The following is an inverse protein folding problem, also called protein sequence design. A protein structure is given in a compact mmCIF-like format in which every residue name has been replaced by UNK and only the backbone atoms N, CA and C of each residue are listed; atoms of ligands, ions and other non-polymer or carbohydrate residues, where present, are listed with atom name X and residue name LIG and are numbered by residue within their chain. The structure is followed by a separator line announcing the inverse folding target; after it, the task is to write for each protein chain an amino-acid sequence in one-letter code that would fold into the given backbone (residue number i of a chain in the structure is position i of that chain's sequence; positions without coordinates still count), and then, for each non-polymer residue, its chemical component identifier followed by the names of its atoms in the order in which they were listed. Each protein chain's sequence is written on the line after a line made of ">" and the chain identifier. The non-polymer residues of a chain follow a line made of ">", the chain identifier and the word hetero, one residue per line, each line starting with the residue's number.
data_IF_893122275844
#
_entry.id   IF_893122275844
#
_cell.length_a   1.000
_cell.length_b   1.000
_cell.length_c   1.000
_cell.angle_alpha   90.00
_cell.angle_beta   90.00
_cell.angle_gamma   90.00
#
_symmetry.space_group_name_H-M   'P 1'
#
loop_
_entity.id
_entity.type
_entity.pdbx_description
1 polymer ?
#
# COMPACT_ATOMS: atom_id res chain seq x y z
N UNK A 1 -9.13 22.26 -33.09
CA UNK A 1 -9.98 23.19 -32.96
C UNK A 1 -9.07 24.29 -31.97
N UNK A 2 -8.66 25.59 -32.90
CA UNK A 2 -8.42 26.41 -32.52
C UNK A 2 -9.16 27.20 -30.81
N UNK A 3 -8.25 27.76 -30.15
CA UNK A 3 -8.69 28.16 -28.81
C UNK A 3 -9.36 29.28 -28.50
N UNK A 4 -9.53 30.27 -30.16
CA UNK A 4 -10.21 31.34 -30.04
C UNK A 4 -11.88 30.93 -31.10
N UNK A 5 -12.20 29.46 -31.29
CA UNK A 5 -13.71 29.55 -31.45
C UNK A 5 -14.77 29.09 -30.50
N UNK A 6 -15.49 29.89 -30.48
CA UNK A 6 -16.33 29.99 -29.52
C UNK A 6 -18.19 29.80 -30.00
N UNK A 7 -18.32 29.18 -30.88
CA UNK A 7 -19.55 28.58 -31.22
C UNK A 7 -19.46 27.55 -32.46
N UNK A 8 -20.20 26.72 -32.56
CA UNK A 8 -20.26 25.68 -34.03
C UNK A 8 -21.32 25.18 -34.46
N UNK A 9 -21.21 26.20 -35.63
CA UNK A 9 -22.90 26.32 -36.00
C UNK A 9 -23.33 24.47 -36.42
N UNK A 10 -24.84 24.42 -37.00
CA UNK A 10 -25.40 23.49 -38.03
C UNK A 10 -24.52 22.57 -38.79
N UNK A 11 -24.83 21.24 -38.48
CA UNK A 11 -23.61 19.94 -39.73
C UNK A 11 -22.46 20.42 -39.98
N UNK A 12 -21.63 21.32 -38.63
CA UNK A 12 -20.37 21.33 -38.89
C UNK A 12 -19.42 20.08 -39.23
N UNK A 13 -19.85 18.95 -38.61
CA UNK A 13 -18.93 17.67 -38.42
C UNK A 13 -20.29 16.60 -38.81
N UNK A 14 -21.12 17.36 -39.53
CA UNK A 14 -22.70 15.74 -39.92
C UNK A 14 -21.65 14.88 -40.82
N UNK A 15 -21.38 14.99 -41.38
CA UNK A 15 -20.68 14.15 -42.53
C UNK A 15 -19.19 13.44 -42.26
N UNK A 16 -18.34 13.76 -41.38
CA UNK A 16 -17.19 13.55 -40.24
C UNK A 16 -17.46 12.40 -40.11
N UNK A 17 -17.97 11.19 -40.32
CA UNK A 17 -18.23 9.73 -39.94
C UNK A 17 -16.85 8.88 -39.90
N UNK A 18 -16.31 9.02 -40.23
CA UNK A 18 -14.51 8.25 -39.89
C UNK A 18 -13.77 9.58 -38.49
N UNK A 19 -14.36 10.45 -37.92
CA UNK A 19 -13.49 11.36 -37.53
C UNK A 19 -13.48 10.37 -36.12
N UNK A 20 -12.27 10.11 -35.34
CA UNK A 20 -11.63 9.43 -34.60
C UNK A 20 -11.14 10.17 -33.23
N UNK A 21 -11.01 11.45 -33.56
CA UNK A 21 -10.43 12.38 -33.10
C UNK A 21 -10.56 13.98 -32.86
N UNK A 22 -10.44 14.11 -31.85
CA UNK A 22 -11.14 16.34 -31.91
C UNK A 22 -10.10 16.29 -31.00
N UNK A 23 -9.03 17.63 -31.09
CA UNK A 23 -8.24 17.84 -30.15
C UNK A 23 -8.98 19.58 -30.09
N UNK A 24 -9.47 19.94 -29.14
CA UNK A 24 -9.51 21.11 -28.62
C UNK A 24 -8.71 21.54 -27.96
N UNK A 25 -8.11 23.34 -28.25
CA UNK A 25 -7.14 24.42 -27.48
C UNK A 25 -8.42 25.11 -26.96
N UNK A 26 -9.71 25.50 -26.79
CA UNK A 26 -10.03 25.92 -26.12
C UNK A 26 -10.69 25.62 -25.10
N UNK A 27 -10.44 26.23 -23.43
CA UNK A 27 -10.76 26.64 -22.34
C UNK A 27 -12.12 26.32 -22.02
N UNK A 28 -13.07 26.43 -22.85
CA UNK A 28 -14.16 26.93 -22.61
C UNK A 28 -15.04 26.32 -24.07
N UNK A 29 -15.63 25.47 -23.76
CA UNK A 29 -16.36 24.66 -25.02
C UNK A 29 -16.82 25.38 -25.71
N UNK A 30 -17.25 25.92 -26.65
CA UNK A 30 -17.81 25.87 -27.70
C UNK A 30 -19.20 26.06 -28.05
N UNK A 31 -20.02 27.03 -27.88
CA UNK A 31 -21.36 26.99 -27.76
C UNK A 31 -22.02 26.39 -28.92
N UNK A 32 -22.54 24.77 -29.13
CA UNK A 32 -23.17 24.22 -30.35
C UNK A 32 -24.11 24.58 -30.36
N UNK A 33 -24.85 25.60 -31.77
CA UNK A 33 -26.22 26.27 -32.30
C UNK A 33 -27.45 25.29 -32.13
N UNK A 34 -27.29 23.75 -31.94
CA UNK A 34 -28.10 22.18 -31.78
C UNK A 34 -27.11 21.39 -31.05
N UNK A 35 -27.99 20.35 -31.28
CA UNK A 35 -27.59 19.55 -30.66
C UNK A 35 -26.84 17.51 -32.10
N UNK A 36 -27.54 18.37 -33.22
CA UNK A 36 -27.34 17.20 -34.29
C UNK A 36 -25.91 17.87 -34.96
N UNK A 37 -24.38 18.20 -34.21
CA UNK A 37 -23.20 18.23 -34.55
C UNK A 37 -22.57 17.05 -35.18
N UNK A 38 -22.04 16.13 -34.44
CA UNK A 38 -21.65 14.80 -34.81
C UNK A 38 -22.82 13.91 -34.87
N UNK A 39 -22.50 12.92 -35.85
CA UNK A 39 -23.18 11.96 -35.88
C UNK A 39 -23.02 10.92 -33.87
N UNK A 40 -24.17 10.30 -34.03
CA UNK A 40 -24.45 9.45 -32.45
C UNK A 40 -23.08 8.69 -32.57
N UNK A 41 -22.87 7.83 -33.21
CA UNK A 41 -21.53 7.09 -33.36
C UNK A 41 -20.20 7.48 -33.23
N UNK A 42 -19.72 9.09 -33.19
CA UNK A 42 -18.80 9.99 -33.03
C UNK A 42 -18.73 10.00 -31.70
N UNK A 43 -19.81 10.22 -30.81
CA UNK A 43 -19.95 10.11 -29.46
C UNK A 43 -18.88 9.36 -28.69
N UNK A 44 -19.35 7.93 -29.25
CA UNK A 44 -18.43 6.65 -28.82
C UNK A 44 -17.24 6.50 -29.02
N UNK A 45 -16.95 6.53 -30.55
CA UNK A 45 -16.05 6.36 -31.00
C UNK A 45 -14.68 7.06 -31.00
N UNK A 46 -14.73 8.45 -30.84
CA UNK A 46 -13.90 9.44 -31.27
C UNK A 46 -13.34 9.93 -29.86
N UNK A 47 -12.13 10.19 -29.31
CA UNK A 47 -11.29 10.81 -28.20
C UNK A 47 -11.85 12.79 -28.14
N UNK A 48 -11.52 13.40 -27.29
CA UNK A 48 -12.05 14.52 -27.36
C UNK A 48 -10.94 14.71 -26.21
N UNK A 49 -10.13 15.46 -26.40
CA UNK A 49 -8.99 16.11 -26.26
C UNK A 49 -9.36 17.43 -25.57
N UNK A 50 -9.24 17.99 -24.58
CA UNK A 50 -9.75 19.53 -24.12
C UNK A 50 -8.28 19.85 -23.45
N UNK A 51 -8.17 20.95 -23.45
CA UNK A 51 -7.04 21.81 -22.44
C UNK A 51 -7.02 21.50 -21.18
N UNK A 52 -6.15 21.32 -20.28
CA UNK A 52 -5.94 21.25 -19.08
C UNK A 52 -6.87 21.85 -18.05
N UNK A 53 -7.47 21.67 -17.27
CA UNK A 53 -8.70 22.48 -16.01
C UNK A 53 -10.01 22.40 -16.86
N UNK A 54 -10.04 22.11 -18.29
CA UNK A 54 -11.08 22.13 -19.02
C UNK A 54 -12.08 20.84 -19.27
N UNK A 55 -11.93 19.86 -18.58
CA UNK A 55 -12.38 18.67 -18.84
C UNK A 55 -14.17 19.10 -18.41
N UNK A 56 -14.36 19.27 -16.99
CA UNK A 56 -15.48 19.53 -16.21
C UNK A 56 -16.42 20.31 -16.98
N UNK A 57 -15.76 21.65 -17.71
CA UNK A 57 -16.66 22.54 -18.68
C UNK A 57 -17.25 22.02 -20.15
N UNK A 58 -15.98 20.61 -20.06
CA UNK A 58 -16.67 20.11 -21.55
C UNK A 58 -17.92 19.03 -20.77
N UNK A 59 -17.52 18.11 -20.02
CA UNK A 59 -18.67 17.10 -19.58
C UNK A 59 -19.79 17.96 -19.21
N UNK A 60 -19.75 19.05 -18.94
CA UNK A 60 -21.07 19.34 -18.48
C UNK A 60 -21.54 20.03 -19.70
N UNK A 61 -20.68 20.42 -20.62
CA UNK A 61 -21.75 21.58 -21.85
C UNK A 61 -22.10 20.52 -22.51
N UNK A 62 -23.63 21.08 -23.29
CA UNK A 62 -24.37 20.49 -24.27
C UNK A 62 -23.53 19.56 -25.20
N UNK A 63 -24.05 18.97 -25.99
CA UNK A 63 -23.36 18.35 -27.29
C UNK A 63 -21.79 17.35 -26.94
N UNK A 64 -21.04 18.53 -26.11
CA UNK A 64 -19.66 17.57 -25.73
C UNK A 64 -19.85 16.88 -24.49
N UNK A 65 -20.87 16.58 -23.66
CA UNK A 65 -21.06 15.72 -22.45
C UNK A 65 -21.43 14.44 -22.79
N UNK A 66 -21.81 14.61 -24.15
CA UNK A 66 -21.90 13.01 -25.29
C UNK A 66 -21.02 12.30 -24.95
N UNK A 67 -19.64 13.16 -25.46
CA UNK A 67 -18.47 11.64 -25.49
C UNK A 67 -17.70 11.15 -24.71
N UNK A 68 -17.96 10.01 -24.67
CA UNK A 68 -17.95 8.63 -24.17
C UNK A 68 -16.00 8.40 -23.65
N UNK A 69 -15.55 9.71 -24.29
CA UNK A 69 -13.60 9.64 -24.00
C UNK A 69 -13.71 10.66 -24.45
N UNK A 70 -13.53 11.76 -23.07
CA UNK A 70 -12.83 13.19 -23.01
C UNK A 70 -11.04 12.92 -22.10
N UNK A 71 -10.47 13.21 -22.50
CA UNK A 71 -9.46 13.41 -21.89
C UNK A 71 -8.77 15.05 -21.87
N UNK A 72 -8.14 15.51 -20.61
CA UNK A 72 -7.24 16.66 -20.69
C UNK A 72 -5.72 15.76 -20.57
N UNK A 73 -5.05 16.80 -21.18
CA UNK A 73 -3.32 15.99 -21.07
C UNK A 73 -2.91 16.83 -19.57
N UNK A 74 -3.44 16.64 -18.68
CA UNK A 74 -3.44 16.92 -17.44
C UNK A 74 -2.86 15.84 -16.79
N UNK A 75 -1.55 15.82 -15.36
CA UNK A 75 -1.13 15.22 -15.29
C UNK A 75 -1.25 15.02 -13.83
N UNK A 76 -1.57 14.16 -13.17
CA UNK A 76 -1.43 13.47 -11.32
C UNK A 76 -0.57 13.03 -11.03
N UNK A 77 -0.40 13.18 -9.45
CA UNK A 77 1.02 12.40 -9.39
C UNK A 77 0.02 11.24 -8.25
N UNK A 78 0.24 10.13 -8.39
CA UNK A 78 -0.21 9.14 -7.11
C UNK A 78 1.39 8.98 -6.21
N UNK A 79 1.04 9.29 -5.00
CA UNK A 79 2.51 9.12 -4.00
C UNK A 79 1.71 8.02 -2.83
N UNK A 80 3.03 7.77 -2.20
CA UNK A 80 2.39 6.33 -0.88
C UNK A 80 3.74 7.22 -0.16
N UNK A 81 3.29 7.67 1.18
CA UNK A 81 4.05 7.82 2.16
C UNK A 81 4.17 6.99 3.05
N UNK A 82 5.36 6.22 3.46
CA UNK A 82 5.31 5.14 4.38
C UNK A 82 6.72 5.10 5.38
N UNK A 83 7.24 3.80 6.06
CA UNK A 83 8.94 3.66 6.36
C UNK A 83 9.24 2.52 5.68
N UNK A 84 10.22 2.77 4.54
CA UNK A 84 10.55 2.12 3.78
C UNK A 84 11.36 0.63 4.33
N UNK A 85 11.28 1.10 5.90
CA UNK A 85 12.29 -0.03 6.94
C UNK A 85 11.31 -0.99 7.42
N UNK A 86 9.96 -0.80 7.14
CA UNK A 86 8.70 -1.47 7.24
C UNK A 86 7.54 -2.17 6.29
N UNK A 87 7.97 -1.27 5.05
CA UNK A 87 7.20 -2.20 4.32
C UNK A 87 7.67 -1.50 2.70
N UNK A 88 6.91 -1.99 1.66
CA UNK A 88 7.12 -1.44 0.45
C UNK A 88 5.73 -1.06 -0.23
N UNK A 89 6.19 -0.57 -1.22
CA UNK A 89 5.04 -0.10 -2.10
C UNK A 89 4.94 -0.17 -3.31
N UNK A 90 4.30 -0.80 -4.21
CA UNK A 90 4.30 -0.69 -5.80
C UNK A 90 2.85 -0.16 -6.17
N UNK A 91 3.48 0.70 -7.26
CA UNK A 91 2.61 1.40 -8.48
C UNK A 91 2.77 0.63 -9.96
N UNK A 92 1.80 0.22 -9.98
CA UNK A 92 1.53 -0.48 -11.54
C UNK A 92 2.61 -1.51 -11.59
N UNK A 93 2.40 -2.45 -10.20
CA UNK A 93 4.09 -2.82 -10.19
C UNK A 93 5.22 -3.08 -10.13
N UNK A 94 5.34 -1.75 -10.22
CA UNK A 94 6.89 -1.24 -10.25
C UNK A 94 7.06 -0.99 -8.51
N UNK A 95 8.35 -1.12 -7.78
CA UNK A 95 8.26 -0.61 -6.94
C UNK A 95 8.96 0.84 -6.99
N UNK A 96 7.80 1.94 -6.39
CA UNK A 96 8.50 3.03 -6.47
C UNK A 96 7.07 3.77 -5.02
N UNK A 97 7.14 4.59 -4.54
CA UNK A 97 6.76 5.75 -3.58
C UNK A 97 5.67 6.49 -4.66
N UNK A 98 6.22 7.22 -6.18
CA UNK A 98 5.62 8.00 -6.79
C UNK A 98 5.82 8.08 -8.15
N UNK A 99 4.46 7.89 -8.49
CA UNK A 99 4.51 8.24 -9.74
C UNK A 99 3.06 9.39 -10.83
N UNK A 100 3.28 9.70 -12.06
CA UNK A 100 2.42 10.75 -12.87
C UNK A 100 1.92 9.63 -13.68
N UNK A 101 0.58 10.32 -13.90
CA UNK A 101 -0.68 9.47 -14.57
C UNK A 101 -1.17 10.73 -15.21
N UNK A 102 -1.46 10.04 -16.59
CA UNK A 102 -2.24 11.20 -17.34
C UNK A 102 -3.65 10.97 -16.72
N UNK A 103 -4.48 12.68 -16.78
CA UNK A 103 -6.53 11.83 -16.94
C UNK A 103 -6.84 10.75 -17.00
N UNK A 104 -7.57 10.21 -16.41
CA UNK A 104 -8.26 9.06 -17.00
C UNK A 104 -7.28 7.79 -17.24
N UNK A 105 -6.19 7.69 -16.66
CA UNK A 105 -5.29 6.55 -16.89
C UNK A 105 -5.16 5.49 -15.03
N UNK A 106 -5.78 4.69 -15.42
CA UNK A 106 -5.87 3.53 -14.58
C UNK A 106 -4.28 3.15 -13.94
N UNK A 107 -5.18 2.85 -12.20
CA UNK A 107 -3.52 2.44 -11.44
C UNK A 107 -4.13 1.51 -10.42
N UNK A 108 -2.79 0.55 -10.55
CA UNK A 108 -3.22 -0.42 -9.03
C UNK A 108 -1.53 0.36 -8.19
N UNK A 109 -2.20 0.12 -7.19
CA UNK A 109 -1.44 0.59 -5.35
C UNK A 109 -1.31 -0.92 -4.73
N UNK A 110 -0.11 -1.49 -4.33
CA UNK A 110 -0.42 -2.40 -3.49
C UNK A 110 1.15 -1.84 -2.07
N UNK A 111 0.53 -1.74 -1.17
CA UNK A 111 1.54 -1.95 -0.17
C UNK A 111 1.64 -2.80 0.49
N UNK A 112 2.82 -3.59 0.80
CA UNK A 112 3.17 -4.52 1.60
C UNK A 112 4.04 -4.30 3.30
N UNK A 113 3.91 -4.41 4.33
CA UNK A 113 4.69 -4.91 5.36
C UNK A 113 5.84 -5.37 5.06
N UNK A 114 6.94 -5.37 5.98
CA UNK A 114 8.02 -6.24 5.74
C UNK A 114 7.76 -7.65 7.13
N UNK A 115 8.65 -8.04 6.66
CA UNK A 115 8.78 -9.39 7.79
C UNK A 115 8.54 -8.90 9.32
N UNK A 116 7.57 -9.28 10.01
CA UNK A 116 7.27 -9.14 11.02
C UNK A 116 6.26 -7.48 11.44
N UNK A 117 6.08 -6.94 10.85
CA UNK A 117 5.07 -5.95 10.60
C UNK A 117 4.16 -6.53 10.06
N UNK A 118 2.96 -5.26 10.46
CA UNK A 118 1.74 -5.42 10.07
C UNK A 118 1.05 -4.37 9.37
N UNK A 119 0.50 -3.61 8.60
CA UNK A 119 -0.26 -2.57 8.10
C UNK A 119 -1.19 -2.02 10.02
N UNK A 120 -0.74 -0.77 10.03
CA UNK A 120 -1.50 -0.12 11.52
C UNK A 120 -2.56 0.33 11.13
N UNK A 121 -2.41 0.93 9.92
CA UNK A 121 -3.15 2.70 9.26
C UNK A 121 -2.93 2.57 8.13
N UNK A 122 -4.41 2.83 7.29
CA UNK A 122 -3.90 3.68 5.67
C UNK A 122 -4.84 4.89 5.66
N UNK A 123 -4.54 5.72 5.35
CA UNK A 123 -4.69 6.59 4.49
C UNK A 123 -5.42 7.14 3.37
N UNK A 124 -5.93 7.35 2.44
CA UNK A 124 -6.34 8.12 1.15
C UNK A 124 -6.93 9.43 1.53
N UNK A 125 -6.12 10.46 0.87
CA UNK A 125 -6.33 11.66 0.74
C UNK A 125 -6.64 12.26 2.17
N UNK A 126 -5.95 11.61 3.29
CA UNK A 126 -6.19 11.74 4.33
C UNK A 126 -7.33 11.21 5.11
N UNK A 127 -8.48 10.44 4.71
CA UNK A 127 -9.35 9.86 4.76
C UNK A 127 -9.01 8.11 5.18
N UNK A 128 -9.27 7.43 6.14
CA UNK A 128 -8.78 5.99 6.17
C UNK A 128 -9.69 4.97 5.22
N UNK A 129 -9.09 4.12 5.06
CA UNK A 129 -9.22 2.97 4.10
C UNK A 129 -9.38 1.66 4.63
N UNK A 130 -9.70 1.20 4.05
CA UNK A 130 -9.94 -0.55 4.41
C UNK A 130 -8.80 -0.84 3.97
N UNK A 131 -8.20 -1.71 4.91
CA UNK A 131 -7.12 -2.64 4.43
C UNK A 131 -7.00 -3.89 4.86
N UNK A 132 -6.44 -5.03 4.71
CA UNK A 132 -5.56 -6.30 5.51
C UNK A 132 -4.32 -5.59 6.41
N UNK A 133 -4.23 -6.84 7.27
CA UNK A 133 -2.78 -6.60 8.51
C UNK A 133 -1.87 -6.53 7.35
N UNK A 134 -1.63 -7.64 6.59
CA UNK A 134 -0.74 -8.61 5.10
C UNK A 134 -0.40 -7.97 3.60
N UNK A 135 -1.49 -6.52 3.37
CA UNK A 135 -2.03 -6.01 2.29
C UNK A 135 -3.01 -5.04 2.40
N UNK A 136 -2.26 -4.05 2.22
CA UNK A 136 -2.75 -2.81 1.28
C UNK A 136 -3.22 -3.12 -0.11
N UNK A 137 -4.33 -3.10 -0.75
CA UNK A 137 -4.63 -2.95 -2.60
C UNK A 137 -5.51 -2.21 -2.80
N UNK A 138 -5.23 -0.81 -3.72
CA UNK A 138 -6.02 -0.40 -4.43
C UNK A 138 -5.66 -0.34 -5.67
N UNK A 139 -7.38 -0.37 -6.43
CA UNK A 139 -7.24 -0.26 -7.81
C UNK A 139 -8.06 1.37 -8.30
N UNK A 140 -7.73 1.82 -8.99
CA UNK A 140 -8.04 3.22 -9.56
C UNK A 140 -8.47 2.86 -10.92
N UNK A 141 -9.55 2.97 -11.36
CA UNK A 141 -10.19 3.08 -12.71
C UNK A 141 -9.74 4.25 -13.61
N UNK A 142 -9.86 5.57 -12.74
CA UNK A 142 -9.31 6.38 -13.92
C UNK A 142 -8.99 7.71 -12.62
N UNK A 143 -7.55 8.11 -13.24
CA UNK A 143 -6.69 9.05 -12.23
C UNK A 143 -7.45 10.51 -12.47
N UNK A 144 -7.91 11.10 -11.39
CA UNK A 144 -8.79 12.77 -11.96
C UNK A 144 -8.25 13.70 -11.06
N UNK A 145 -7.49 13.48 -10.32
CA UNK A 145 -6.58 14.16 -9.05
C UNK A 145 -5.21 13.76 -8.45
N UNK A 146 -4.51 14.40 -7.67
CA UNK A 146 -3.22 13.81 -6.80
C UNK A 146 -3.93 12.85 -5.85
N UNK A 147 -3.23 11.84 -5.90
CA UNK A 147 -3.42 10.89 -5.14
C UNK A 147 -2.53 10.61 -3.67
N UNK A 148 -2.16 10.97 -2.32
CA UNK A 148 -2.08 10.92 -1.51
C UNK A 148 -2.29 9.88 -0.75
N UNK A 149 -1.92 8.62 -0.14
CA UNK A 149 -1.64 7.25 0.80
C UNK A 149 -0.70 7.33 1.39
N UNK A 150 -0.89 7.06 2.85
CA UNK A 150 -0.04 6.82 3.59
C UNK A 150 -0.51 5.84 4.10
N UNK A 151 0.56 4.75 4.66
CA UNK A 151 0.60 3.60 5.53
C UNK A 151 1.34 3.62 6.80
N UNK A 152 0.72 3.69 7.88
CA UNK A 152 1.58 3.33 9.07
C UNK A 152 1.75 1.52 9.26
N UNK A 153 2.89 1.41 10.00
CA UNK A 153 3.40 -0.02 9.99
C UNK A 153 3.64 -0.72 11.82
N UNK A 154 3.10 -1.30 12.57
CA UNK A 154 3.19 -1.75 13.65
C UNK A 154 4.08 -3.39 13.68
N UNK A 155 4.48 -3.60 14.93
CA UNK A 155 4.95 -5.40 15.15
C UNK A 155 3.65 -5.79 14.96
N UNK A 156 3.72 -6.76 13.64
CA UNK A 156 3.01 -8.15 13.44
C UNK A 156 2.77 -8.88 14.65
N UNK A 157 2.25 -8.80 15.35
CA UNK A 157 2.22 -9.67 16.58
C UNK A 157 1.08 -10.79 15.96
N UNK A 158 1.41 -11.74 15.02
CA UNK A 158 0.97 -13.08 15.44
C UNK A 158 0.61 -13.62 16.40
N UNK A 159 -0.41 -14.42 16.80
CA UNK A 159 -0.30 -15.09 18.25
C UNK A 159 0.89 -15.89 18.46
N UNK A 160 2.05 -15.68 17.87
CA UNK A 160 3.21 -15.99 18.84
C UNK A 160 4.19 -14.88 18.45
N UNK A 161 4.92 -14.41 19.45
CA UNK A 161 5.81 -13.02 19.20
C UNK A 161 6.50 -13.93 18.11
N UNK A 162 7.47 -13.46 17.38
CA UNK A 162 9.25 -13.89 16.83
C UNK A 162 9.94 -13.29 18.34
N UNK A 163 9.40 -14.15 19.16
CA UNK A 163 11.06 -14.66 20.08
C UNK A 163 11.98 -14.19 18.97
N UNK A 164 13.26 -13.13 19.23
CA UNK A 164 13.81 -13.21 18.81
C UNK A 164 14.71 -14.37 19.18
N UNK A 165 14.97 -15.94 18.34
CA UNK A 165 15.62 -16.65 18.62
C UNK A 165 17.28 -16.45 18.48
N UNK A 166 17.74 -16.65 19.89
CA UNK A 166 19.48 -16.28 19.53
C UNK A 166 19.42 -17.50 19.08
N UNK A 167 20.47 -16.93 17.55
CA UNK A 167 20.68 -18.47 17.21
C UNK A 167 21.44 -19.30 17.91
N UNK A 168 22.08 -18.70 18.69
CA UNK A 168 22.87 -19.57 19.49
C UNK A 168 23.15 -19.35 21.13
N UNK A 169 21.73 -19.85 21.70
CA UNK A 169 21.44 -19.89 23.15
C UNK A 169 22.34 -21.65 23.46
N UNK A 170 23.65 -21.17 24.71
CA UNK A 170 24.10 -22.38 25.39
C UNK A 170 23.80 -22.27 26.29
N UNK A 171 23.49 -23.53 26.98
CA UNK A 171 22.83 -23.53 28.45
C UNK A 171 24.19 -24.65 28.74
N UNK A 172 24.58 -24.51 29.95
CA UNK A 172 25.58 -25.65 30.61
C UNK A 172 25.75 -24.94 31.76
N UNK A 173 25.90 -26.57 32.70
CA UNK A 173 26.04 -26.62 34.32
C UNK A 173 27.74 -26.08 34.32
N UNK A 174 27.83 -25.50 35.48
CA UNK A 174 29.15 -25.55 36.58
C UNK A 174 28.87 -25.30 38.15
N UNK A 175 29.36 -25.95 39.07
CA UNK A 175 29.76 -25.46 40.49
C UNK A 175 28.63 -25.06 40.62
N UNK A 176 27.30 -26.14 40.67
CA UNK A 176 25.79 -26.23 41.35
C UNK A 176 24.73 -25.40 40.41
N UNK A 177 25.64 -24.56 39.39
CA UNK A 177 24.57 -23.27 38.70
C UNK A 177 25.00 -23.77 37.18
N UNK A 178 22.77 -23.26 36.82
CA UNK A 178 22.86 -23.38 35.90
C UNK A 178 23.30 -21.99 34.83
N UNK A 179 24.38 -21.67 33.91
CA UNK A 179 24.63 -20.57 33.13
C UNK A 179 24.04 -20.68 31.72
N UNK A 180 23.61 -19.54 31.32
CA UNK A 180 22.76 -19.21 30.01
C UNK A 180 23.39 -17.82 29.08
N UNK A 181 23.75 -18.20 28.37
CA UNK A 181 24.36 -17.54 27.22
C UNK A 181 23.67 -17.17 25.70
N UNK A 182 23.56 -15.90 25.21
CA UNK A 182 22.88 -15.53 24.01
C UNK A 182 21.64 -15.22 23.91
N UNK A 183 20.52 -15.46 25.68
CA UNK A 183 19.57 -15.15 25.80
C UNK A 183 19.50 -13.72 25.77
N UNK A 184 18.31 -12.31 25.70
CA UNK A 184 18.23 -11.35 25.84
C UNK A 184 17.87 -11.41 27.52
N UNK A 185 18.35 -9.67 27.85
CA UNK A 185 18.66 -10.04 29.00
C UNK A 185 16.96 -10.00 30.27
N UNK A 186 15.73 -9.65 29.13
CA UNK A 186 14.67 -9.76 30.18
C UNK A 186 13.69 -11.30 29.57
N UNK A 187 14.45 -12.35 28.97
CA UNK A 187 13.95 -13.36 28.77
C UNK A 187 13.67 -14.56 29.64
N UNK A 188 12.63 -15.17 29.85
CA UNK A 188 12.43 -15.51 30.80
C UNK A 188 12.41 -17.32 30.51
N UNK A 189 13.41 -17.27 31.84
CA UNK A 189 14.28 -19.02 32.05
C UNK A 189 13.33 -19.37 33.01
N UNK A 190 12.71 -20.71 32.63
CA UNK A 190 12.17 -21.85 33.77
C UNK A 190 13.24 -22.86 33.90
N UNK A 191 13.58 -23.44 35.35
CA UNK A 191 14.02 -24.24 35.39
C UNK A 191 13.18 -25.46 36.42
N UNK A 192 13.75 -26.82 35.90
CA UNK A 192 12.59 -28.04 36.54
C UNK A 192 13.54 -28.76 36.78
N UNK A 193 13.33 -29.20 38.09
CA UNK A 193 14.07 -30.54 38.46
C UNK A 193 13.23 -32.08 37.63
N UNK A 194 14.16 -33.40 37.52
CA UNK A 194 13.82 -34.60 36.95
C UNK A 194 12.08 -34.92 37.57
N UNK A 195 11.98 -34.60 38.66
CA UNK A 195 10.13 -34.94 38.99
C UNK A 195 9.41 -34.10 38.24
N UNK A 196 9.74 -32.88 37.48
CA UNK A 196 9.11 -32.07 36.82
C UNK A 196 8.97 -30.72 37.21
N UNK A 197 8.99 -30.11 38.61
CA UNK A 197 8.75 -29.20 39.49
C UNK A 197 9.64 -28.37 38.73
N UNK A 198 8.90 -27.11 38.60
CA UNK A 198 9.46 -25.68 38.44
C UNK A 198 10.19 -25.45 39.66
N UNK A 199 11.24 -25.13 39.44
CA UNK A 199 12.25 -24.58 40.98
C UNK A 199 12.68 -23.33 41.03
N UNK A 200 12.54 -23.04 39.60
CA UNK A 200 13.03 -21.01 39.24
C UNK A 200 12.39 -21.13 38.17
N UNK A 201 11.95 -19.47 38.12
CA UNK A 201 11.50 -18.92 37.25
C UNK A 201 11.59 -17.43 37.39
N UNK A 202 12.46 -16.42 36.10
CA UNK A 202 12.94 -15.55 36.38
C UNK A 202 13.48 -15.22 34.90
N UNK A 203 14.85 -14.14 34.82
CA UNK A 203 15.24 -13.41 33.76
C UNK A 203 16.85 -13.63 33.93
N UNK A 204 17.41 -14.54 35.52
CA UNK A 204 18.67 -14.07 35.60
C UNK A 204 19.69 -15.39 34.35
N UNK A 205 20.76 -15.06 34.46
CA UNK A 205 21.42 -16.00 32.77
C UNK A 205 22.14 -16.59 34.08
N UNK A 206 22.43 -16.60 35.34
CA UNK A 206 23.26 -17.53 36.42
C UNK A 206 22.71 -18.04 37.48
N UNK A 207 22.01 -19.08 37.66
CA UNK A 207 21.01 -19.55 38.73
C UNK A 207 21.68 -20.77 39.56
N UNK A 208 22.12 -20.75 41.00
CA UNK A 208 23.08 -21.27 41.77
C UNK A 208 21.66 -22.37 42.28
N UNK A 209 21.44 -23.71 41.83
CA UNK A 209 20.90 -24.32 42.16
C UNK A 209 20.91 -25.36 43.81
N UNK A 210 22.24 -24.99 44.52
CA UNK A 210 22.66 -25.48 45.79
C UNK A 210 22.33 -27.27 45.67
N UNK A 211 22.06 -27.79 44.20
CA UNK A 211 22.99 -29.14 44.11
C UNK A 211 22.97 -29.85 43.08
N UNK A 212 23.65 -30.60 42.82
CA UNK A 212 23.84 -31.79 41.81
C UNK A 212 22.68 -32.39 41.18
N UNK A 213 22.61 -32.38 39.91
CA UNK A 213 21.67 -32.73 39.32
C UNK A 213 21.17 -33.11 37.69
N UNK A 214 19.91 -33.21 37.65
CA UNK A 214 19.77 -33.05 35.97
C UNK A 214 18.12 -32.14 36.23
N UNK A 215 18.59 -31.34 35.71
CA UNK A 215 17.61 -30.20 35.50
C UNK A 215 17.21 -30.11 33.62
N UNK A 216 16.10 -29.39 33.59
CA UNK A 216 15.35 -29.32 32.17
C UNK A 216 15.53 -27.54 32.02
N UNK A 217 15.67 -27.13 31.38
CA UNK A 217 16.01 -25.69 30.81
C UNK A 217 14.77 -25.18 30.14
N UNK A 218 14.13 -24.37 29.84
CA UNK A 218 13.34 -23.86 28.94
C UNK A 218 13.48 -22.52 28.99
N UNK A 219 13.95 -21.93 27.56
CA UNK A 219 14.04 -20.24 27.41
C UNK A 219 13.24 -20.34 26.29
N UNK A 220 12.33 -19.67 25.72
CA UNK A 220 11.94 -19.59 24.99
C UNK A 220 10.86 -20.77 24.25
N UNK A 221 11.13 -21.41 22.80
CA UNK A 221 10.82 -22.57 22.69
C UNK A 221 11.18 -23.82 22.88
N UNK A 222 12.79 -23.26 23.14
CA UNK A 222 13.81 -24.34 23.46
C UNK A 222 13.51 -25.19 24.64
N UNK A 223 14.12 -26.60 24.90
CA UNK A 223 14.18 -27.27 25.89
C UNK A 223 16.01 -27.60 25.58
N UNK A 224 16.82 -27.79 27.06
CA UNK A 224 17.60 -27.96 27.34
C UNK A 224 17.70 -28.51 28.46
N UNK A 225 18.33 -30.41 28.22
CA UNK A 225 18.71 -30.92 29.50
C UNK A 225 20.08 -31.09 29.76
N UNK A 226 20.36 -30.26 31.41
CA UNK A 226 21.75 -30.05 31.52
C UNK A 226 21.66 -30.75 33.07
N UNK A 227 22.82 -31.12 33.03
CA UNK A 227 23.50 -31.99 34.08
C UNK A 227 24.47 -30.80 34.83
N UNK A 228 24.19 -30.46 36.42
CA UNK A 228 24.89 -29.68 36.37
C UNK A 228 25.70 -30.28 37.72
#
# INVERSE_FOLDING_TARGET
>A
MPATITKIGFSAFEKCETLSEIISHAVTPPVCTNDNIFDSKIYKTASLFVPAGSRKAYTEANVWKNFSNTTTGERFTISVEYDNSRGNATINGQKTDRSEFEEGEAAEIIIRPADNFRIAEVTVNGSRADFKPEEFKASIAAVAENINITATFELGISGIAPVLTPSNIKVYGKDSAIYIEGADDNETVEIYSSYGICIYRGTERKIDLGAGGIYIVRILDKTFKVAV
#
